data_IF_970514042459
#
_entry.id   IF_970514042459
#
_cell.length_a   1.000
_cell.length_b   1.000
_cell.length_c   1.000
_cell.angle_alpha   90.00
_cell.angle_beta   90.00
_cell.angle_gamma   90.00
#
_symmetry.space_group_name_H-M   'P 1'
#
loop_
_entity.id
_entity.type
_entity.pdbx_description
1 polymer ?
#
# COMPACT_ATOMS: atom_id res chain seq x y z
N UNK A 1 44.22 8.90 -56.91
CA UNK A 1 42.93 9.85 -56.52
C UNK A 1 42.25 8.48 -55.61
N UNK A 2 42.37 8.93 -54.57
CA UNK A 2 41.74 7.64 -54.10
C UNK A 2 40.63 7.96 -53.61
N UNK A 3 38.89 7.45 -53.82
CA UNK A 3 37.93 7.80 -53.52
C UNK A 3 37.87 6.40 -52.09
N UNK A 4 37.60 7.12 -50.95
CA UNK A 4 37.41 6.61 -49.70
C UNK A 4 35.82 6.39 -49.50
N UNK A 5 35.29 5.54 -49.71
CA UNK A 5 34.16 4.52 -49.53
C UNK A 5 33.69 4.77 -48.25
N UNK A 6 32.46 5.59 -47.67
CA UNK A 6 31.75 5.79 -46.25
C UNK A 6 31.28 4.75 -46.28
N UNK A 7 31.41 3.70 -45.71
CA UNK A 7 30.18 2.90 -45.12
C UNK A 7 29.75 3.14 -43.91
N UNK A 8 28.49 4.08 -44.41
CA UNK A 8 27.14 4.60 -43.39
C UNK A 8 26.80 3.03 -42.54
N UNK A 9 27.30 2.62 -41.80
CA UNK A 9 26.38 1.65 -40.77
C UNK A 9 25.21 2.39 -40.46
N UNK A 10 24.09 2.32 -41.08
CA UNK A 10 23.06 2.68 -40.50
C UNK A 10 22.17 0.90 -39.52
N UNK A 11 22.78 1.15 -38.34
CA UNK A 11 22.08 0.59 -37.13
C UNK A 11 20.43 0.71 -37.61
N UNK A 12 19.60 -0.43 -37.89
CA UNK A 12 18.54 -0.40 -37.92
C UNK A 12 18.49 -0.74 -36.07
N UNK A 13 17.89 -0.01 -35.41
CA UNK A 13 17.30 0.75 -34.39
C UNK A 13 15.90 0.14 -34.02
N UNK A 14 16.18 -1.56 -34.14
CA UNK A 14 14.44 -1.92 -34.30
C UNK A 14 13.76 -1.30 -33.22
N UNK A 15 12.86 -0.63 -33.09
CA UNK A 15 12.48 0.90 -32.53
C UNK A 15 11.30 -1.06 -30.97
N UNK A 16 12.36 -1.51 -30.44
CA UNK A 16 11.20 -2.31 -29.56
C UNK A 16 10.74 -2.07 -28.60
N UNK A 17 9.73 -2.06 -28.27
CA UNK A 17 9.04 -1.50 -26.91
C UNK A 17 9.04 -1.95 -25.74
N UNK A 18 9.53 -0.89 -25.02
CA UNK A 18 9.89 -1.46 -23.96
C UNK A 18 8.48 -2.21 -22.75
N UNK A 19 8.81 -2.98 -21.99
CA UNK A 19 8.10 -3.34 -20.91
C UNK A 19 7.64 -2.44 -20.08
N UNK A 20 6.84 -2.45 -19.43
CA UNK A 20 6.11 -1.41 -18.47
C UNK A 20 5.89 -2.64 -17.07
N UNK A 21 6.44 -1.94 -15.92
CA UNK A 21 6.07 -2.48 -14.59
C UNK A 21 5.84 -0.89 -13.62
N UNK A 22 4.39 -1.13 -13.64
CA UNK A 22 3.69 -0.47 -12.99
C UNK A 22 3.81 -1.13 -11.31
N UNK A 23 4.11 -0.55 -10.42
CA UNK A 23 4.02 -0.85 -8.92
C UNK A 23 3.29 0.42 -8.64
N UNK A 24 2.42 -0.30 -7.65
CA UNK A 24 1.34 0.86 -6.67
C UNK A 24 1.19 0.08 -5.50
N UNK A 25 1.78 0.86 -4.16
CA UNK A 25 1.07 0.43 -2.77
C UNK A 25 -0.04 0.96 -2.78
N UNK A 26 -0.62 0.45 -1.13
CA UNK A 26 -2.09 1.21 -0.90
C UNK A 26 -1.89 2.23 0.48
N UNK A 27 -2.34 3.29 0.28
CA UNK A 27 -1.99 4.02 1.68
C UNK A 27 -0.27 4.41 1.65
N UNK A 28 0.09 4.32 0.66
CA UNK A 28 1.57 4.61 0.91
C UNK A 28 2.27 6.00 1.03
N UNK A 29 2.56 6.76 2.20
CA UNK A 29 3.16 7.96 2.38
C UNK A 29 4.23 8.39 1.72
N UNK A 30 4.65 9.69 1.36
CA UNK A 30 5.39 9.92 0.43
C UNK A 30 6.79 10.02 1.64
N UNK A 31 6.47 10.50 2.90
CA UNK A 31 7.23 10.51 4.07
C UNK A 31 7.64 9.33 4.21
N UNK A 32 7.29 8.21 4.14
CA UNK A 32 7.57 6.84 4.45
C UNK A 32 8.14 6.24 3.21
N UNK A 33 8.96 7.38 2.17
CA UNK A 33 10.07 6.10 1.39
C UNK A 33 11.17 7.23 1.68
N UNK A 34 12.50 6.75 1.69
CA UNK A 34 14.18 7.70 2.05
C UNK A 34 14.66 8.51 1.04
N UNK A 35 14.03 8.18 -0.20
CA UNK A 35 14.26 9.15 -1.19
C UNK A 35 13.46 10.31 -0.96
N UNK A 36 12.14 10.53 -0.05
CA UNK A 36 11.71 11.78 -0.22
C UNK A 36 12.17 12.42 1.22
N UNK A 37 12.48 11.38 2.18
CA UNK A 37 12.04 11.81 3.75
C UNK A 37 13.13 10.55 4.47
N UNK A 38 14.54 10.61 4.94
CA UNK A 38 14.97 9.75 5.58
C UNK A 38 14.54 9.59 7.24
N UNK A 39 13.81 10.45 7.85
CA UNK A 39 13.45 10.76 9.13
C UNK A 39 13.29 9.22 9.92
N UNK A 40 12.02 8.81 8.51
CA UNK A 40 10.87 7.77 9.38
C UNK A 40 11.22 6.14 9.13
N UNK A 41 12.23 6.07 7.92
CA UNK A 41 12.56 4.71 7.21
C UNK A 41 13.55 4.29 6.25
N UNK A 42 14.55 3.63 6.33
CA UNK A 42 15.23 3.49 4.77
C UNK A 42 14.16 2.82 3.92
N UNK A 43 14.23 2.86 2.65
CA UNK A 43 13.62 2.10 1.46
C UNK A 43 14.41 1.82 0.59
N UNK A 44 15.67 1.59 0.78
CA UNK A 44 17.13 1.30 0.16
C UNK A 44 16.43 0.53 -1.71
N UNK A 45 15.28 -0.54 -1.69
CA UNK A 45 14.93 -1.11 -3.07
C UNK A 45 14.21 -0.15 -4.04
N UNK A 46 13.09 0.77 -2.94
CA UNK A 46 12.23 1.67 -3.57
C UNK A 46 13.24 2.69 -4.29
N UNK A 47 14.21 3.30 -3.23
CA UNK A 47 15.25 4.43 -3.56
C UNK A 47 16.02 4.02 -4.87
N UNK A 48 16.20 2.56 -5.17
CA UNK A 48 16.68 2.52 -6.73
C UNK A 48 15.88 2.95 -7.61
N UNK A 49 15.01 3.01 -7.67
CA UNK A 49 13.88 3.55 -9.12
C UNK A 49 14.34 4.81 -9.03
N UNK A 50 14.35 5.85 -7.88
CA UNK A 50 14.68 7.51 -7.69
C UNK A 50 15.71 7.69 -8.34
N UNK A 51 16.93 6.89 -7.85
CA UNK A 51 18.34 7.01 -8.36
C UNK A 51 18.89 6.73 -9.39
N UNK A 52 17.77 5.45 -10.39
CA UNK A 52 18.52 5.24 -11.47
C UNK A 52 17.04 5.71 -12.18
N UNK A 53 16.56 6.89 -12.08
CA UNK A 53 15.40 7.30 -13.05
C UNK A 53 14.83 9.05 -12.24
N UNK A 54 13.82 9.12 -12.55
CA UNK A 54 13.01 10.50 -12.00
C UNK A 54 12.63 10.45 -10.69
N UNK A 55 12.81 11.17 -9.80
CA UNK A 55 12.08 11.37 -8.47
C UNK A 55 10.59 12.31 -8.77
N UNK A 56 9.81 12.70 -8.49
CA UNK A 56 8.63 13.51 -8.95
C UNK A 56 8.03 14.24 -7.64
N UNK A 57 8.65 15.08 -6.98
CA UNK A 57 8.17 15.93 -5.93
C UNK A 57 7.20 17.00 -5.95
N UNK A 58 6.50 17.04 -6.67
CA UNK A 58 4.97 17.59 -6.80
C UNK A 58 3.70 16.52 -7.47
N UNK A 59 3.74 15.50 -7.17
CA UNK A 59 2.86 14.25 -7.82
C UNK A 59 1.40 14.28 -6.49
N UNK A 60 0.33 14.48 -7.13
CA UNK A 60 -0.43 14.48 -6.57
C UNK A 60 -2.11 13.81 -7.09
N UNK A 61 -2.74 12.78 -6.29
CA UNK A 61 -4.04 12.24 -6.77
C UNK A 61 -5.14 13.32 -6.50
N UNK A 62 -6.15 13.07 -7.91
CA UNK A 62 -7.53 13.49 -7.50
C UNK A 62 -8.39 13.60 -6.79
N UNK A 63 -8.56 12.43 -6.00
CA UNK A 63 -9.32 12.06 -5.16
C UNK A 63 -8.26 10.88 -3.99
N UNK A 64 -8.28 11.20 -2.90
CA UNK A 64 -7.50 10.29 -1.62
C UNK A 64 -8.64 9.36 -1.51
N UNK A 65 -8.86 8.63 -1.70
CA UNK A 65 -9.87 7.39 -1.48
C UNK A 65 -9.32 6.00 -2.84
N UNK A 66 -8.94 5.28 -2.09
CA UNK A 66 -8.41 3.78 -3.06
C UNK A 66 -9.03 3.81 -4.42
N UNK A 67 -10.48 2.83 -3.99
CA UNK A 67 -11.39 2.69 -5.18
C UNK A 67 -11.52 4.05 -6.66
N UNK A 68 -11.37 5.45 -6.32
CA UNK A 68 -11.97 6.53 -6.76
C UNK A 68 -10.32 6.61 -7.72
N UNK A 69 -9.49 6.66 -6.60
CA UNK A 69 -8.44 7.48 -7.14
C UNK A 69 -7.52 6.71 -8.18
N UNK A 70 -7.12 4.55 -8.04
CA UNK A 70 -7.34 3.73 -8.82
C UNK A 70 -8.27 4.07 -10.27
N UNK A 71 -9.48 4.23 -10.00
CA UNK A 71 -10.25 4.41 -11.08
C UNK A 71 -9.47 5.94 -12.03
N UNK A 72 -9.16 6.47 -11.42
CA UNK A 72 -8.64 7.88 -11.70
C UNK A 72 -7.04 7.57 -12.71
N UNK A 73 -6.47 7.19 -12.05
CA UNK A 73 -4.97 6.17 -13.04
C UNK A 73 -5.56 5.46 -13.92
N UNK A 74 -6.45 4.36 -13.89
CA UNK A 74 -6.87 3.61 -14.66
C UNK A 74 -7.43 4.06 -16.20
N UNK A 75 -8.07 5.10 -15.76
CA UNK A 75 -8.70 5.87 -17.27
C UNK A 75 -7.90 7.15 -17.37
N UNK A 76 -7.45 7.87 -16.63
CA UNK A 76 -7.30 8.90 -17.08
C UNK A 76 -8.27 9.85 -16.80
N UNK A 77 -9.22 9.86 -16.04
CA UNK A 77 -10.50 10.66 -16.13
C UNK A 77 -10.66 10.49 -14.45
N UNK A 78 -11.49 12.09 -14.22
CA UNK A 78 -11.89 12.55 -13.02
C UNK A 78 -12.69 11.37 -12.55
N UNK A 79 -12.45 11.16 -11.25
CA UNK A 79 -13.96 10.26 -10.26
C UNK A 79 -15.38 10.66 -10.90
N UNK A 80 -15.82 11.88 -11.49
CA UNK A 80 -17.04 12.46 -11.70
C UNK A 80 -17.18 11.98 -13.12
N UNK A 81 -16.44 12.09 -13.96
CA UNK A 81 -16.49 11.05 -15.29
C UNK A 81 -16.56 9.73 -15.80
N UNK A 82 -15.39 9.03 -14.82
CA UNK A 82 -15.67 7.99 -14.91
C UNK A 82 -16.52 7.26 -14.05
N UNK A 83 -17.21 7.85 -13.46
CA UNK A 83 -18.35 7.65 -12.36
C UNK A 83 -17.74 6.59 -10.71
N UNK A 84 -16.36 5.96 -11.02
CA UNK A 84 -16.12 5.53 -9.49
C UNK A 84 -16.01 6.94 -8.48
N UNK A 85 -16.94 7.32 -7.86
CA UNK A 85 -16.99 8.81 -6.72
C UNK A 85 -16.60 7.98 -5.49
N UNK A 86 -16.51 6.60 -4.86
CA UNK A 86 -16.47 6.09 -3.65
C UNK A 86 -16.36 4.50 -4.04
N UNK A 87 -15.91 4.29 -2.93
CA UNK A 87 -15.34 2.56 -2.88
C UNK A 87 -17.11 1.14 -2.28
N UNK A 88 -18.19 1.74 -2.40
CA UNK A 88 -19.51 1.22 -2.15
C UNK A 88 -19.86 0.75 -3.75
N UNK A 89 -19.78 1.65 -5.01
CA UNK A 89 -20.36 0.96 -6.03
C UNK A 89 -19.00 0.34 -6.67
N UNK A 90 -19.53 -0.75 -7.70
CA UNK A 90 -18.37 -1.41 -8.64
C UNK A 90 -18.09 -0.29 -9.80
N UNK A 91 -17.15 -0.92 -10.32
CA UNK A 91 -16.25 0.09 -11.33
C UNK A 91 -16.92 -0.10 -12.61
N UNK A 92 -17.32 1.06 -13.28
CA UNK A 92 -17.97 0.75 -14.67
C UNK A 92 -16.96 0.27 -15.66
N UNK A 93 -17.39 -0.60 -16.06
CA UNK A 93 -16.47 -1.99 -16.73
C UNK A 93 -16.24 -1.04 -18.61
N UNK A 94 -17.57 -0.30 -19.14
CA UNK A 94 -17.41 0.27 -20.59
C UNK A 94 -16.32 1.45 -20.57
N UNK A 95 -16.23 1.64 -19.68
CA UNK A 95 -14.74 2.55 -19.55
C UNK A 95 -13.46 2.08 -19.71
N UNK A 96 -12.84 3.01 -20.56
CA UNK A 96 -11.33 2.71 -21.29
C UNK A 96 -10.05 2.58 -20.27
N UNK A 97 -9.77 1.81 -20.12
CA UNK A 97 -8.60 1.87 -19.27
C UNK A 97 -7.06 1.51 -20.25
N UNK A 98 -6.19 2.15 -19.07
CA UNK A 98 -4.55 2.09 -20.22
C UNK A 98 -4.34 0.58 -20.58
N UNK A 99 -4.59 -0.54 -19.52
CA UNK A 99 -4.18 -1.84 -19.92
C UNK A 99 -5.05 -2.30 -20.99
N UNK A 100 -6.29 -2.08 -21.10
CA UNK A 100 -6.52 -2.56 -22.42
C UNK A 100 -6.20 -1.77 -23.82
N UNK A 101 -5.68 -0.21 -23.31
CA UNK A 101 -4.66 0.28 -24.50
C UNK A 101 -3.56 -0.30 -24.91
N UNK A 102 -2.94 -0.66 -24.05
CA UNK A 102 -1.45 -1.57 -24.34
C UNK A 102 -1.95 -2.95 -24.83
N UNK A 103 -2.91 -3.46 -23.91
CA UNK A 103 -3.13 -5.37 -24.89
C UNK A 103 -3.52 -4.89 -26.28
N UNK A 104 -4.10 -3.81 -26.93
CA UNK A 104 -4.49 -3.22 -28.21
C UNK A 104 -3.65 -3.61 -28.56
N UNK A 105 -2.39 -2.56 -28.10
CA UNK A 105 -0.78 -2.30 -28.76
C UNK A 105 -0.25 -3.55 -29.07
N UNK A 106 -0.60 -4.68 -28.73
CA UNK A 106 0.38 -5.80 -28.72
C UNK A 106 0.84 -6.18 -27.12
N UNK A 107 0.91 -5.63 -26.82
CA UNK A 107 1.62 -5.76 -25.19
C UNK A 107 0.71 -7.05 -24.08
N UNK A 108 1.44 -8.05 -24.11
CA UNK A 108 0.89 -8.79 -22.61
C UNK A 108 0.53 -8.13 -21.36
N UNK A 109 -0.54 -8.74 -21.22
CA UNK A 109 -0.96 -7.47 -19.86
C UNK A 109 -0.88 -8.61 -18.43
N UNK A 110 -0.74 -7.95 -17.11
CA UNK A 110 -0.89 -8.99 -15.99
C UNK A 110 -1.01 -8.01 -15.37
N UNK A 111 -1.90 -8.73 -14.06
CA UNK A 111 -2.13 -8.07 -13.26
C UNK A 111 -2.64 -8.69 -11.67
N UNK A 112 -1.53 -8.05 -10.65
CA UNK A 112 -2.04 -9.05 -9.38
C UNK A 112 -1.58 -8.29 -7.87
N UNK A 113 -2.48 -8.23 -7.50
CA UNK A 113 -2.35 -7.57 -5.86
C UNK A 113 -3.81 -7.17 -6.09
N UNK A 114 -3.94 -6.02 -5.35
CA UNK A 114 -5.39 -5.23 -4.95
C UNK A 114 -6.13 -4.21 -6.19
N UNK A 115 -6.67 -4.47 -6.45
CA UNK A 115 -7.38 -3.53 -7.66
C UNK A 115 -8.72 -2.83 -6.89
N UNK A 116 -9.48 -3.51 -6.06
CA UNK A 116 -10.64 -2.80 -5.40
C UNK A 116 -12.24 -2.16 -6.03
N UNK A 117 -11.90 -3.01 -7.25
CA UNK A 117 -13.30 -2.38 -8.28
C UNK A 117 -14.61 -2.98 -7.62
N UNK A 118 -14.39 -3.75 -7.09
CA UNK A 118 -16.17 -5.22 -7.17
C UNK A 118 -15.82 -6.05 -8.38
N UNK A 119 -15.29 -5.94 -9.65
CA UNK A 119 -15.04 -6.45 -10.53
C UNK A 119 -13.41 -6.82 -10.88
N UNK A 120 -13.91 -7.91 -11.58
CA UNK A 120 -12.86 -8.18 -12.76
C UNK A 120 -12.14 -7.63 -13.80
N UNK A 121 -10.39 -7.20 -13.89
CA UNK A 121 -9.67 -6.09 -14.52
C UNK A 121 -10.58 -6.28 -16.06
N UNK A 122 -10.60 -5.71 -16.92
CA UNK A 122 -10.48 -5.66 -18.62
C UNK A 122 -9.69 -5.42 -19.02
N UNK A 123 -9.35 -5.79 -20.26
CA UNK A 123 -8.10 -5.60 -21.17
C UNK A 123 -6.38 -6.20 -20.17
N UNK A 124 -6.91 -7.22 -19.65
CA UNK A 124 -5.83 -8.04 -18.46
C UNK A 124 -5.95 -9.17 -18.93
N UNK A 125 -4.72 -10.33 -19.46
CA UNK A 125 -4.64 -11.25 -19.89
C UNK A 125 -4.30 -11.91 -18.60
N UNK A 126 -3.67 -12.19 -17.98
CA UNK A 126 -3.74 -13.04 -16.41
C UNK A 126 -3.71 -11.80 -15.19
N UNK A 127 -4.76 -12.23 -13.81
CA UNK A 127 -4.73 -11.22 -13.36
C UNK A 127 -5.23 -12.33 -11.76
N UNK A 128 -4.35 -11.95 -10.87
CA UNK A 128 -4.38 -12.69 -9.96
C UNK A 128 -4.61 -11.74 -8.59
N UNK A 129 -6.14 -11.22 -8.25
CA UNK A 129 -6.39 -10.12 -7.53
C UNK A 129 -7.18 -10.27 -6.10
N UNK A 130 -6.98 -9.47 -5.03
CA UNK A 130 -7.62 -9.44 -3.63
C UNK A 130 -8.99 -8.87 -3.56
N UNK A 131 -9.84 -9.82 -3.45
CA UNK A 131 -11.41 -9.19 -3.32
C UNK A 131 -11.35 -8.06 -1.81
N UNK A 132 -12.21 -7.17 -2.53
CA UNK A 132 -12.31 -5.96 -1.72
C UNK A 132 -10.62 -4.74 -1.30
N UNK A 133 -10.55 -4.77 -0.02
CA UNK A 133 -9.58 -4.69 0.54
C UNK A 133 -8.15 -5.63 0.47
N UNK A 134 -8.55 -6.70 0.67
CA UNK A 134 -8.21 -7.86 0.82
C UNK A 134 -7.42 -8.30 2.46
N UNK A 135 -6.64 -9.37 2.56
CA UNK A 135 -6.13 -9.84 3.91
C UNK A 135 -4.41 -9.63 3.78
N UNK A 136 -3.86 -9.62 4.89
CA UNK A 136 -2.69 -9.44 4.71
C UNK A 136 -2.07 -11.01 4.92
N UNK A 137 -2.86 -11.96 5.98
CA UNK A 137 -2.46 -13.37 6.56
C UNK A 137 -3.37 -14.46 5.58
N UNK A 138 -3.22 -15.65 5.03
CA UNK A 138 -3.84 -16.21 4.31
C UNK A 138 -4.85 -15.68 3.17
N UNK A 139 -4.01 -14.94 1.84
CA UNK A 139 -5.50 -14.22 1.30
C UNK A 139 -6.30 -15.04 0.38
N UNK A 140 -7.52 -14.70 0.38
CA UNK A 140 -7.90 -15.27 -0.75
C UNK A 140 -7.38 -14.08 -2.00
N UNK A 141 -7.50 -14.85 -3.03
CA UNK A 141 -7.48 -14.10 -4.48
C UNK A 141 -8.77 -14.76 -5.62
N UNK A 142 -9.01 -13.66 -6.40
CA UNK A 142 -9.68 -14.20 -7.39
C UNK A 142 -9.17 -13.76 -8.42
N UNK A 143 -8.97 -14.87 -9.34
CA UNK A 143 -8.19 -15.93 -10.39
C UNK A 143 -8.91 -15.42 -11.79
N UNK A 144 -8.07 -15.63 -12.76
CA UNK A 144 -8.96 -15.33 -14.14
C UNK A 144 -10.08 -17.19 -14.58
N UNK A 145 -9.14 -18.32 -13.74
CA UNK A 145 -9.94 -19.06 -14.01
C UNK A 145 -10.57 -19.88 -12.34
N UNK A 146 -10.02 -19.25 -11.71
CA UNK A 146 -10.73 -20.16 -10.30
C UNK A 146 -10.16 -19.14 -9.22
N UNK A 147 -10.77 -18.92 -7.85
CA UNK A 147 -10.49 -18.36 -6.91
C UNK A 147 -9.61 -19.06 -6.34
N UNK A 148 -8.61 -18.57 -5.63
CA UNK A 148 -7.72 -19.34 -4.23
C UNK A 148 -7.38 -18.85 -3.06
N UNK A 149 -7.18 -19.59 -2.15
CA UNK A 149 -6.57 -19.26 -0.95
C UNK A 149 -5.09 -19.49 -0.80
N UNK A 150 -4.27 -18.44 -0.77
CA UNK A 150 -2.82 -18.96 -0.61
C UNK A 150 -1.88 -18.65 1.01
N UNK A 151 -1.65 -19.54 1.57
CA UNK A 151 -1.22 -19.71 2.89
C UNK A 151 -0.23 -18.56 2.45
N UNK A 152 0.32 -17.61 3.23
CA UNK A 152 1.54 -16.89 4.04
C UNK A 152 1.31 -15.20 4.20
N UNK A 153 2.31 -14.30 4.05
CA UNK A 153 1.92 -13.04 3.99
C UNK A 153 1.93 -12.11 2.62
N UNK A 154 0.75 -11.27 2.66
CA UNK A 154 0.30 -11.17 1.24
C UNK A 154 1.21 -9.89 -0.06
N UNK A 155 2.39 -9.78 0.98
CA UNK A 155 3.01 -9.02 0.10
C UNK A 155 4.04 -10.16 -0.81
N UNK A 156 5.10 -10.76 0.54
CA UNK A 156 5.50 -11.71 -0.38
C UNK A 156 4.61 -12.67 -1.37
N UNK A 157 2.90 -13.18 -1.29
CA UNK A 157 2.59 -13.88 -2.29
C UNK A 157 2.48 -13.37 -3.35
N UNK A 158 2.46 -11.80 -3.67
CA UNK A 158 2.05 -11.19 -4.90
C UNK A 158 3.27 -11.16 -5.77
N UNK A 159 4.52 -10.53 -4.69
CA UNK A 159 5.50 -11.29 -5.04
C UNK A 159 6.30 -11.97 -5.81
N UNK A 160 6.00 -13.62 -5.19
CA UNK A 160 6.30 -14.59 -5.96
C UNK A 160 4.92 -14.84 -7.11
N UNK A 161 4.05 -14.57 -7.31
CA UNK A 161 3.01 -14.77 -8.43
C UNK A 161 3.38 -13.95 -9.96
N UNK A 162 3.73 -12.47 -8.91
CA UNK A 162 4.53 -11.62 -9.76
C UNK A 162 6.22 -12.05 -10.69
N UNK A 163 6.68 -13.01 -9.96
CA UNK A 163 8.28 -13.40 -10.12
C UNK A 163 7.80 -14.78 -10.98
N UNK A 164 6.64 -15.29 -10.61
CA UNK A 164 6.55 -16.86 -11.33
C UNK A 164 5.61 -16.23 -12.79
N UNK A 165 5.19 -15.09 -12.59
CA UNK A 165 4.49 -15.04 -14.39
C UNK A 165 5.94 -14.41 -15.31
N UNK A 166 6.73 -13.62 -14.16
CA UNK A 166 7.99 -12.97 -15.34
C UNK A 166 8.65 -14.12 -15.81
N UNK A 167 9.04 -15.36 -14.99
CA UNK A 167 9.89 -16.08 -15.57
C UNK A 167 9.04 -17.18 -16.61
N UNK A 168 8.17 -17.92 -16.10
CA UNK A 168 7.42 -19.20 -16.18
C UNK A 168 6.02 -18.93 -17.45
N UNK A 169 5.26 -18.05 -17.47
CA UNK A 169 4.09 -17.51 -17.61
C UNK A 169 3.95 -16.85 -19.24
N UNK A 170 5.18 -15.95 -19.37
CA UNK A 170 4.77 -14.39 -19.89
C UNK A 170 5.18 -15.32 -21.72
N UNK A 171 4.97 -14.93 -22.41
CA UNK A 171 5.13 -14.49 -23.70
C UNK A 171 6.71 -13.71 -24.00
N UNK A 172 7.75 -14.68 -23.94
CA UNK A 172 8.99 -14.08 -24.03
C UNK A 172 9.22 -13.30 -25.54
N UNK A 173 8.44 -13.41 -26.41
CA UNK A 173 8.35 -12.94 -27.64
C UNK A 173 7.77 -11.34 -27.59
N UNK A 174 7.01 -11.13 -26.69
CA UNK A 174 5.60 -10.02 -26.54
C UNK A 174 6.19 -8.74 -25.41
N UNK A 175 6.42 -7.90 -25.79
CA UNK A 175 6.69 -6.89 -24.46
C UNK A 175 5.65 -6.83 -23.54
N UNK A 176 5.56 -6.58 -22.30
CA UNK A 176 4.86 -6.86 -21.18
C UNK A 176 4.56 -5.62 -20.73
N UNK A 177 3.19 -5.22 -20.09
CA UNK A 177 2.60 -4.28 -19.49
C UNK A 177 2.02 -4.81 -17.76
N UNK A 178 2.76 -4.97 -16.70
CA UNK A 178 2.22 -5.22 -15.79
C UNK A 178 1.57 -4.75 -14.70
N UNK A 179 0.98 -4.52 -13.67
CA UNK A 179 0.06 -3.95 -12.25
C UNK A 179 0.81 -4.63 -11.12
N UNK A 180 1.60 -4.32 -10.63
CA UNK A 180 2.12 -4.97 -9.44
C UNK A 180 1.64 -4.10 -8.23
N UNK A 181 0.52 -4.63 -7.61
CA UNK A 181 -0.20 -3.53 -6.87
C UNK A 181 -0.47 -4.04 -5.19
N UNK A 182 0.57 -3.74 -4.54
CA UNK A 182 0.17 -4.13 -2.91
C UNK A 182 -0.85 -3.76 -2.18
N UNK A 183 -1.28 -4.82 -1.60
CA UNK A 183 -2.33 -4.00 -0.13
C UNK A 183 -1.90 -2.67 0.41
N UNK A 184 -0.40 -3.39 1.46
CA UNK A 184 0.50 -2.78 2.09
C UNK A 184 0.78 -1.24 1.80
N UNK A 185 0.68 -0.62 2.76
CA UNK A 185 0.64 -0.31 3.91
C UNK A 185 -1.09 0.15 4.03
N UNK A 186 -1.82 -0.36 3.77
CA UNK A 186 -3.42 -0.19 3.82
C UNK A 186 -4.00 -0.66 5.56
N UNK A 187 -4.44 -0.27 6.16
CA UNK A 187 -4.95 -0.21 7.56
C UNK A 187 -6.24 -1.88 7.34
N UNK A 188 -6.04 -2.86 8.51
CA UNK A 188 -5.43 -2.92 9.53
C UNK A 188 -3.73 -2.86 9.58
N UNK A 189 -2.59 -2.49 9.51
CA UNK A 189 -1.60 -2.95 9.45
C UNK A 189 -1.23 -4.13 9.96
N UNK A 190 -1.04 -5.09 9.50
CA UNK A 190 0.31 -6.68 9.98
C UNK A 190 0.80 -6.80 9.44
N UNK A 191 2.25 -6.26 9.74
CA UNK A 191 3.60 -6.74 9.43
C UNK A 191 3.96 -8.06 8.91
N UNK A 192 4.66 -9.14 8.52
CA UNK A 192 4.98 -10.07 8.43
C UNK A 192 5.76 -10.02 9.82
N UNK A 193 5.68 -11.69 10.94
CA UNK A 193 5.61 -11.44 12.08
C UNK A 193 7.33 -10.99 12.44
N UNK A 194 8.29 -11.60 11.38
CA UNK A 194 9.76 -10.70 11.65
C UNK A 194 9.93 -9.33 11.70
N UNK A 195 8.70 -8.89 10.84
CA UNK A 195 9.13 -7.24 10.87
C UNK A 195 8.51 -6.41 11.67
N UNK A 196 6.99 -7.20 12.14
CA UNK A 196 6.59 -7.14 13.59
C UNK A 196 7.58 -6.87 14.69
N UNK A 197 7.95 -8.18 14.85
CA UNK A 197 8.87 -8.02 15.83
C UNK A 197 10.04 -6.88 15.99
N UNK A 198 10.61 -7.08 14.70
CA UNK A 198 11.61 -5.58 14.62
C UNK A 198 11.17 -3.94 15.17
N UNK A 199 10.10 -3.95 14.49
CA UNK A 199 9.68 -2.38 14.29
C UNK A 199 8.72 -2.58 15.63
N UNK A 200 8.41 -3.32 16.47
CA UNK A 200 7.88 -3.20 17.67
C UNK A 200 9.58 -2.66 18.96
N UNK A 201 10.67 -2.57 18.39
CA UNK A 201 11.59 -2.52 19.25
C UNK A 201 12.07 -1.14 18.65
N UNK A 202 11.78 -0.31 17.18
CA UNK A 202 11.63 1.26 17.15
C UNK A 202 10.94 2.05 17.65
N UNK A 203 11.39 3.57 17.96
CA UNK A 203 10.68 4.26 18.59
C UNK A 203 10.73 5.38 17.01
N UNK A 204 9.90 5.88 16.96
CA UNK A 204 9.35 6.93 15.87
C UNK A 204 9.45 8.92 16.27
N UNK A 205 9.90 9.52 15.36
CA UNK A 205 9.89 10.98 15.57
C UNK A 205 7.84 11.26 15.47
N UNK A 206 8.11 12.26 16.73
CA UNK A 206 6.18 12.69 16.72
C UNK A 206 6.48 14.12 15.33
N UNK A 207 5.49 13.86 15.01
CA UNK A 207 5.41 14.89 13.98
C UNK A 207 4.77 16.90 14.91
N UNK A 208 5.45 17.55 14.29
CA UNK A 208 5.46 18.66 15.19
C UNK A 208 3.45 19.32 15.68
N UNK A 209 3.18 18.75 14.80
CA UNK A 209 1.67 18.78 14.27
C UNK A 209 0.65 17.87 15.45
N UNK A 210 1.43 16.78 16.32
CA UNK A 210 0.85 15.50 16.83
C UNK A 210 -0.33 16.53 17.59
N UNK A 211 -0.58 17.45 18.63
CA UNK A 211 -0.74 17.71 19.15
C UNK A 211 -1.73 19.31 18.93
N UNK A 212 -1.88 19.26 17.07
CA UNK A 212 -2.99 20.62 17.05
C UNK A 212 -4.04 20.86 17.41
N UNK A 213 -4.32 21.70 18.02
CA UNK A 213 -5.43 22.45 18.36
C UNK A 213 -6.77 23.12 17.50
N UNK A 214 -6.35 22.56 16.40
CA UNK A 214 -7.32 22.75 14.94
C UNK A 214 -7.34 24.68 15.07
N UNK A 215 -6.95 25.79 16.18
CA UNK A 215 -7.22 27.38 16.42
C UNK A 215 -7.09 27.42 15.08
N UNK A 216 -7.98 28.76 14.27
CA UNK A 216 -7.91 29.19 13.11
C UNK A 216 -8.63 28.38 11.94
N UNK A 217 -9.04 27.09 11.91
CA UNK A 217 -9.35 26.22 11.23
C UNK A 217 -10.69 26.20 11.14
N UNK A 218 -11.48 25.56 10.25
CA UNK A 218 -12.94 25.56 10.11
C UNK A 218 -13.27 24.13 10.90
N UNK A 219 -14.52 23.92 10.72
CA UNK A 219 -15.58 23.23 11.43
C UNK A 219 -15.30 21.34 10.90
N UNK A 220 -14.73 21.50 9.49
CA UNK A 220 -14.39 20.03 8.98
C UNK A 220 -13.14 19.34 9.64
N UNK A 221 -12.32 19.90 10.04
CA UNK A 221 -10.82 19.54 10.53
C UNK A 221 -10.88 19.44 12.07
N UNK A 222 -12.09 19.86 12.96
CA UNK A 222 -11.76 19.77 14.04
C UNK A 222 -13.08 18.29 14.06
N UNK A 223 -14.33 18.42 13.54
CA UNK A 223 -14.78 17.25 13.73
C UNK A 223 -14.10 16.12 12.61
N UNK A 224 -13.00 16.21 11.90
CA UNK A 224 -12.88 15.11 11.16
C UNK A 224 -12.39 13.95 12.04
N UNK A 225 -12.90 12.35 11.46
CA UNK A 225 -13.28 11.54 12.16
C UNK A 225 -11.59 10.59 12.16
N UNK A 226 -10.26 11.16 12.35
CA UNK A 226 -8.88 10.70 12.06
C UNK A 226 -8.05 11.18 12.94
N UNK A 227 -8.70 11.44 14.33
CA UNK A 227 -7.73 11.91 15.15
C UNK A 227 -7.29 10.24 15.90
N UNK A 228 -5.80 10.25 16.09
CA UNK A 228 -5.13 9.01 16.85
C UNK A 228 -5.90 8.42 18.35
N UNK A 229 -5.72 9.59 18.99
CA UNK A 229 -6.38 8.97 20.29
C UNK A 229 -7.63 8.90 20.57
N UNK A 230 -8.72 9.32 19.78
CA UNK A 230 -10.63 9.21 20.12
C UNK A 230 -10.60 8.14 19.05
N UNK A 231 -10.08 7.98 17.88
CA UNK A 231 -10.46 7.44 16.44
C UNK A 231 -10.02 6.00 16.32
N UNK A 232 -8.53 5.73 16.94
CA UNK A 232 -7.55 4.63 16.23
C UNK A 232 -8.85 3.44 17.81
N UNK A 233 -8.60 2.06 17.00
CA UNK A 233 -9.54 1.12 18.28
C UNK A 233 -8.33 0.12 18.85
N UNK A 234 -8.46 0.09 19.85
CA UNK A 234 -7.22 -0.77 20.38
C UNK A 234 -7.27 -1.80 20.17
N UNK A 235 -8.49 -2.73 19.57
CA UNK A 235 -8.13 -4.39 18.55
C UNK A 235 -7.21 -4.05 17.09
N UNK A 236 -7.95 -3.20 16.23
CA UNK A 236 -7.74 -2.88 15.03
C UNK A 236 -6.63 -2.11 14.62
N UNK A 237 -6.13 -1.14 15.57
CA UNK A 237 -5.48 -0.40 15.35
C UNK A 237 -3.78 -0.61 16.15
N UNK A 238 -4.08 -1.14 17.14
CA UNK A 238 -2.80 -1.26 18.49
C UNK A 238 -3.13 -2.43 18.62
N UNK A 239 -3.48 -3.36 17.82
CA UNK A 239 -3.45 -5.14 18.12
C UNK A 239 -3.74 -5.59 19.71
N UNK A 240 -4.72 -4.80 20.29
CA UNK A 240 -4.73 -5.25 22.10
C UNK A 240 -5.90 -6.45 21.76
N UNK A 241 -5.63 -7.43 22.66
CA UNK A 241 -6.47 -8.85 22.44
C UNK A 241 -8.08 -8.63 23.57
N UNK A 242 -8.47 -9.41 22.76
CA UNK A 242 -10.41 -9.06 23.51
C UNK A 242 -9.92 -9.28 24.73
N UNK A 243 -8.93 -10.23 25.34
CA UNK A 243 -9.44 -10.85 26.77
C UNK A 243 -8.72 -10.42 27.68
N UNK A 244 -7.03 -8.99 27.04
CA UNK A 244 -6.81 -8.01 28.04
C UNK A 244 -7.45 -6.68 28.06
N UNK A 245 -8.61 -6.21 27.02
CA UNK A 245 -9.43 -5.23 27.59
C UNK A 245 -10.18 -6.17 28.01
N UNK A 246 -10.86 -7.30 28.56
CA UNK A 246 -11.84 -7.53 29.25
C UNK A 246 -11.33 -7.58 30.74
N UNK A 247 -9.95 -8.22 30.71
CA UNK A 247 -9.17 -8.48 32.30
C UNK A 247 -9.22 -6.60 33.34
N UNK A 248 -9.52 -5.81 31.84
CA UNK A 248 -8.50 -4.11 32.37
C UNK A 248 -10.36 -3.73 32.57
N UNK A 249 -11.25 -4.29 32.52
CA UNK A 249 -12.60 -4.17 32.84
C UNK A 249 -13.19 -3.23 32.00
N UNK A 250 -13.02 -3.80 30.63
CA UNK A 250 -13.83 -3.58 29.32
C UNK A 250 -13.21 -1.99 28.90
N UNK A 251 -12.09 -1.76 29.11
CA UNK A 251 -11.85 -0.19 28.34
C UNK A 251 -12.93 -0.17 27.16
N UNK A 252 -13.28 0.76 27.22
CA UNK A 252 -14.04 1.49 26.68
C UNK A 252 -13.70 2.27 24.95
N UNK A 253 -13.30 2.26 23.92
CA UNK A 253 -13.05 3.54 23.46
C UNK A 253 -13.55 4.61 23.35
N UNK A 254 -12.17 5.26 23.12
CA UNK A 254 -12.81 6.89 23.60
C UNK A 254 -14.03 7.98 23.29
N UNK A 255 -14.11 7.15 21.87
CA UNK A 255 -15.38 7.16 21.06
C UNK A 255 -16.13 6.28 20.45
N UNK A 256 -17.61 6.51 20.40
CA UNK A 256 -18.16 5.88 19.45
C UNK A 256 -17.86 5.80 18.12
N UNK A 257 -17.44 5.08 17.11
CA UNK A 257 -17.51 5.11 15.81
C UNK A 257 -18.85 5.08 15.12
N UNK A 258 -19.34 6.65 14.57
CA UNK A 258 -20.79 6.37 13.84
C UNK A 258 -20.26 6.37 11.93
N UNK A 259 -20.87 5.76 11.74
CA UNK A 259 -20.63 5.31 10.05
C UNK A 259 -22.28 5.80 9.50
N UNK A 260 -22.78 7.24 9.42
CA UNK A 260 -23.79 7.99 9.20
C UNK A 260 -24.63 7.97 10.61
N UNK A 261 -25.73 7.42 10.76
CA UNK A 261 -26.31 7.54 12.10
C UNK A 261 -26.28 6.06 12.56
N UNK A 262 -25.32 5.25 12.38
CA UNK A 262 -25.32 3.60 12.87
C UNK A 262 -24.17 4.00 13.31
N UNK A 263 -24.08 3.57 15.13
CA UNK A 263 -23.20 3.47 15.74
C UNK A 263 -22.50 2.20 15.34
N UNK A 264 -21.10 2.33 14.62
CA UNK A 264 -20.59 0.83 14.83
C UNK A 264 -19.36 0.81 15.91
N UNK A 265 -19.81 -0.16 16.69
CA UNK A 265 -18.92 -0.40 18.07
C UNK A 265 -17.87 -1.27 17.18
N UNK A 266 -17.00 -1.32 17.45
CA UNK A 266 -15.87 -1.82 17.16
C UNK A 266 -15.89 -3.22 17.99
N UNK A 267 -16.41 -4.30 17.36
CA UNK A 267 -16.58 -5.59 17.32
C UNK A 267 -15.02 -6.20 17.88
N UNK A 268 -15.30 -7.41 18.74
CA UNK A 268 -13.78 -8.58 17.97
C UNK A 268 -13.86 -8.34 16.44
N UNK A 269 -14.30 -8.43 15.68
CA UNK A 269 -14.05 -8.32 14.19
C UNK A 269 -12.85 -7.95 13.65
N UNK A 270 -12.59 -6.53 14.15
CA UNK A 270 -11.59 -5.84 13.62
C UNK A 270 -9.80 -6.21 13.58
N UNK A 271 -9.53 -7.06 15.14
CA UNK A 271 -8.33 -7.79 15.44
C UNK A 271 -8.60 -9.48 15.23
N UNK A 272 -9.67 -10.16 15.78
CA UNK A 272 -9.77 -11.57 14.89
C UNK A 272 -9.78 -11.70 13.50
N UNK A 273 -10.53 -10.71 12.50
CA UNK A 273 -10.53 -11.47 11.53
C UNK A 273 -9.63 -11.28 10.64
N UNK A 274 -9.03 -10.58 10.82
CA UNK A 274 -7.33 -11.18 10.00
C UNK A 274 -6.25 -11.82 10.51
N UNK A 275 -5.99 -12.01 12.19
CA UNK A 275 -5.43 -12.91 13.12
C UNK A 275 -6.49 -14.62 12.58
N UNK A 276 -7.26 -14.28 12.79
CA UNK A 276 -7.96 -15.82 12.78
C UNK A 276 -7.64 -16.91 11.45
N UNK A 277 -7.24 -16.01 10.61
CA UNK A 277 -6.69 -16.56 9.05
C UNK A 277 -5.92 -16.91 9.80
N UNK A 278 -4.78 -16.54 10.17
CA UNK A 278 -3.32 -17.46 10.55
C UNK A 278 -3.32 -19.03 11.29
N UNK A 279 -2.81 -19.44 10.79
CA UNK A 279 -2.88 -21.30 11.47
C UNK A 279 -2.03 -21.06 12.48
N UNK A 280 -1.79 -22.10 13.25
CA UNK A 280 -1.41 -22.14 15.04
C UNK A 280 0.20 -21.62 14.85
N UNK A 281 1.18 -22.19 13.44
CA UNK A 281 2.38 -22.07 13.06
C UNK A 281 2.56 -20.33 13.22
N UNK A 282 1.97 -19.95 12.15
CA UNK A 282 2.10 -18.17 12.28
C UNK A 282 1.24 -17.50 13.57
N UNK A 283 0.06 -17.89 14.01
CA UNK A 283 -0.08 -17.61 15.73
C UNK A 283 1.08 -17.16 16.54
N UNK A 284 1.75 -18.30 16.47
CA UNK A 284 2.69 -18.41 17.59
C UNK A 284 3.81 -18.02 17.44
N UNK A 285 4.02 -17.09 15.86
CA UNK A 285 5.27 -16.08 15.90
C UNK A 285 4.71 -15.00 15.82
N UNK A 286 3.60 -14.71 15.91
CA UNK A 286 2.61 -13.11 16.12
C UNK A 286 2.76 -12.97 17.58
N UNK A 287 2.47 -14.39 18.19
CA UNK A 287 1.83 -14.09 19.74
C UNK A 287 3.34 -13.45 20.58
N UNK A 288 4.30 -13.65 19.79
CA UNK A 288 5.61 -13.34 20.98
C UNK A 288 5.54 -11.67 20.71
N UNK A 289 5.27 -11.10 19.67
CA UNK A 289 5.48 -9.64 19.74
C UNK A 289 3.78 -9.33 20.76
N UNK A 290 2.48 -9.41 20.07
CA UNK A 290 1.30 -9.29 20.58
C UNK A 290 1.62 -9.94 22.12
N UNK A 291 1.60 -10.47 22.75
CA UNK A 291 2.55 -10.79 24.53
C UNK A 291 2.85 -9.45 25.21
N UNK A 292 4.37 -9.20 24.36
CA UNK A 292 4.68 -7.93 24.64
C UNK A 292 3.75 -6.47 24.64
N UNK A 293 3.39 -6.40 23.61
CA UNK A 293 2.38 -5.02 23.23
C UNK A 293 0.75 -5.03 24.23
N UNK A 294 0.61 -6.39 24.67
CA UNK A 294 -0.70 -6.49 25.37
C UNK A 294 -0.04 -6.36 27.16
N UNK A 295 1.03 -6.88 27.60
CA UNK A 295 1.70 -6.23 28.53
C UNK A 295 1.93 -4.89 29.09
N UNK A 296 2.40 -4.98 28.36
CA UNK A 296 2.43 -3.24 28.07
C UNK A 296 1.46 -2.38 28.02
N UNK A 297 0.34 -2.48 27.59
CA UNK A 297 -0.72 -1.76 27.48
C UNK A 297 -1.30 -1.81 28.87
N UNK A 298 -0.94 -3.03 29.23
CA UNK A 298 -1.73 -3.30 30.80
C UNK A 298 -1.37 -2.77 31.94
N UNK A 299 0.17 -2.97 31.78
CA UNK A 299 0.68 -2.11 33.12
C UNK A 299 0.95 -0.59 33.09
N UNK A 300 1.09 0.08 31.74
CA UNK A 300 0.66 1.59 31.51
C UNK A 300 0.17 2.15 31.24
N UNK A 301 -0.87 1.96 30.24
CA UNK A 301 -2.23 2.66 29.77
C UNK A 301 -3.01 3.18 30.60
N UNK A 302 -3.21 2.37 31.76
CA UNK A 302 -4.37 2.98 33.21
C UNK A 302 -3.81 4.54 33.83
N UNK A 303 -2.46 4.39 33.68
CA UNK A 303 -1.91 5.37 34.52
C UNK A 303 -1.44 6.69 33.22
N UNK A 304 -1.80 6.46 32.43
CA UNK A 304 -1.09 7.59 30.97
C UNK A 304 -2.27 8.29 31.01
N UNK A 305 -1.97 9.78 31.11
CA UNK A 305 -2.97 11.07 30.63
C UNK A 305 -3.13 11.12 29.31
N UNK A 306 -3.91 12.13 28.52
CA UNK A 306 -4.32 11.56 27.41
C UNK A 306 -3.18 12.03 26.40
N UNK A 307 -2.47 12.77 26.70
CA UNK A 307 -0.75 13.56 25.96
C UNK A 307 -0.29 12.12 25.56
N UNK A 308 -0.09 11.12 26.98
CA UNK A 308 0.89 10.06 26.74
C UNK A 308 -0.19 8.64 26.29
N UNK A 309 -1.69 8.79 26.20
CA UNK A 309 -2.53 8.07 25.64
C UNK A 309 -2.05 8.53 23.76
N UNK A 310 -1.86 9.33 23.72
CA UNK A 310 -1.95 9.61 22.10
C UNK A 310 -0.28 9.55 21.67
N UNK A 311 0.47 9.41 22.11
CA UNK A 311 1.65 9.33 22.10
C UNK A 311 1.88 7.58 21.97
N UNK A 312 1.90 6.88 22.70
CA UNK A 312 1.73 5.11 22.84
C UNK A 312 0.80 4.98 21.52
N UNK A 313 -0.41 5.40 20.96
CA UNK A 313 -1.05 4.69 19.88
C UNK A 313 -0.64 5.30 18.94
N UNK A 314 0.33 6.83 18.71
CA UNK A 314 1.05 6.39 17.48
C UNK A 314 2.31 6.15 17.65
N UNK A 315 3.11 5.97 18.58
CA UNK A 315 4.31 5.23 18.39
C UNK A 315 3.91 3.02 18.11
N UNK A 316 2.56 2.81 18.39
CA UNK A 316 2.18 1.54 17.94
C UNK A 316 1.41 1.56 16.22
N UNK A 317 0.81 2.86 15.75
CA UNK A 317 1.04 3.01 14.66
C UNK A 317 1.97 2.79 13.62
N UNK A 318 3.33 3.79 14.27
CA UNK A 318 4.03 4.04 13.01
C UNK A 318 5.04 2.59 13.28
N UNK A 319 5.13 1.69 14.02
CA UNK A 319 5.82 0.53 14.18
C UNK A 319 4.90 -0.44 13.11
N UNK A 320 3.48 -0.44 13.24
CA UNK A 320 3.07 -1.27 12.64
C UNK A 320 2.59 -0.92 10.85
N UNK A 321 2.34 0.59 11.16
CA UNK A 321 2.48 0.94 9.16
C UNK A 321 3.93 0.61 8.54
N UNK A 322 4.98 0.98 9.21
CA UNK A 322 6.38 1.37 8.44
C UNK A 322 6.69 -0.16 8.78
N UNK A 323 6.61 -0.94 9.72
CA UNK A 323 6.80 -2.57 9.50
C UNK A 323 6.33 -3.06 8.29
N UNK A 324 5.16 -2.76 7.91
CA UNK A 324 4.46 -3.47 6.39
C UNK A 324 5.47 -2.74 5.29
N UNK A 325 5.47 -1.35 5.26
CA UNK A 325 6.48 -0.62 4.40
C UNK A 325 7.63 -1.29 4.01
N UNK A 326 8.32 -1.62 5.19
CA UNK A 326 9.63 -2.57 5.06
C UNK A 326 9.78 -3.96 4.43
N UNK A 327 8.38 -4.69 4.26
CA UNK A 327 8.00 -5.86 3.56
C UNK A 327 7.60 -5.00 2.41
N UNK A 328 7.14 -4.20 1.80
CA UNK A 328 7.06 -3.86 0.78
C UNK A 328 8.38 -3.58 -0.02
N UNK A 329 9.40 -3.00 0.71
CA UNK A 329 10.47 -2.87 0.00
C UNK A 329 11.59 -3.47 -0.41
N UNK A 330 11.44 -4.79 0.44
CA UNK A 330 11.91 -6.14 0.61
C UNK A 330 11.65 -6.49 -0.62
N UNK A 331 10.72 -6.38 -1.24
CA UNK A 331 9.62 -7.40 -1.46
C UNK A 331 9.85 -6.83 -3.31
N UNK A 332 9.83 -5.36 -3.71
CA UNK A 332 9.84 -4.18 -4.93
C UNK A 332 11.69 -4.72 -5.13
N UNK A 333 12.70 -4.95 -3.65
CA UNK A 333 13.76 -5.45 -4.35
C UNK A 333 13.84 -6.77 -5.17
N UNK A 334 12.94 -7.37 -4.48
CA UNK A 334 13.16 -9.37 -5.26
C UNK A 334 13.05 -8.87 -6.42
N UNK A 335 11.91 -8.10 -7.07
CA UNK A 335 11.34 -8.23 -8.78
C UNK A 335 12.92 -7.07 -9.31
N UNK A 336 13.38 -5.91 -8.87
CA UNK A 336 14.12 -5.31 -9.49
C UNK A 336 15.63 -6.04 -9.74
N UNK A 337 15.64 -6.99 -9.06
CA UNK A 337 16.59 -8.12 -8.68
C UNK A 337 16.55 -8.98 -10.25
N UNK A 338 15.52 -9.57 -9.96
CA UNK A 338 15.05 -10.58 -11.06
C UNK A 338 15.36 -9.56 -12.39
N UNK A 339 14.60 -8.27 -13.04
CA UNK A 339 14.92 -7.40 -13.76
C UNK A 339 16.38 -7.25 -14.35
N UNK A 340 17.11 -6.82 -13.01
CA UNK A 340 18.82 -6.72 -13.38
C UNK A 340 19.18 -8.09 -13.41
N UNK A 341 18.94 -9.46 -12.98
CA UNK A 341 19.48 -10.67 -13.54
C UNK A 341 19.19 -11.13 -14.81
N UNK A 342 18.03 -11.02 -15.11
CA UNK A 342 17.90 -11.39 -16.59
C UNK A 342 17.93 -10.58 -17.34
N UNK A 343 18.72 -9.46 -17.54
CA UNK A 343 18.84 -8.04 -18.04
C UNK A 343 17.37 -7.51 -19.12
N UNK A 344 16.49 -7.62 -18.37
CA UNK A 344 14.51 -7.29 -18.38
C UNK A 344 15.02 -5.61 -18.52
N UNK A 345 15.98 -5.48 -17.25
CA UNK A 345 15.92 -4.08 -16.62
C UNK A 345 16.21 -2.66 -17.73
N UNK A 346 16.89 -3.38 -18.91
CA UNK A 346 17.32 -3.00 -20.18
C UNK A 346 16.26 -2.18 -20.99
N UNK A 347 15.06 -2.94 -21.00
CA UNK A 347 13.89 -2.23 -21.72
C UNK A 347 13.20 -2.15 -20.87
N UNK A 348 13.12 -2.46 -19.43
CA UNK A 348 11.65 -1.95 -18.74
C UNK A 348 11.63 -0.55 -18.13
N UNK A 349 10.25 -0.10 -18.49
CA UNK A 349 10.11 1.10 -18.03
C UNK A 349 9.18 0.93 -16.34
N UNK A 350 10.24 1.15 -15.31
CA UNK A 350 9.45 0.75 -13.90
C UNK A 350 9.24 2.25 -13.20
N UNK A 351 7.79 1.97 -12.36
CA UNK A 351 7.12 3.25 -11.99
C UNK A 351 6.86 2.91 -10.52
N UNK A 352 7.00 3.65 -9.71
CA UNK A 352 6.09 2.99 -8.45
C UNK A 352 5.78 4.29 -7.68
N UNK A 353 4.79 4.26 -7.55
CA UNK A 353 3.48 5.51 -6.93
C UNK A 353 2.61 4.74 -6.04
N UNK A 354 2.11 5.48 -5.26
CA UNK A 354 1.15 4.90 -4.33
C UNK A 354 -0.91 5.51 -5.25
N UNK A 355 -1.70 4.80 -4.21
CA UNK A 355 -2.65 5.40 -4.88
C UNK A 355 -3.31 6.55 -4.15
N UNK A 356 -3.02 7.32 -2.98
CA UNK A 356 -3.15 8.58 -2.28
C UNK A 356 -2.12 8.92 -1.44
N UNK A 357 -1.59 9.49 -0.90
CA UNK A 357 -0.71 9.76 0.37
C UNK A 357 -1.83 9.81 1.57
N UNK A 358 -1.07 9.52 2.60
CA UNK A 358 -1.38 9.23 4.65
C UNK A 358 -0.98 9.91 5.17
N UNK A 359 -1.98 10.13 6.56
CA UNK A 359 -1.50 10.97 7.29
C UNK A 359 -0.75 9.88 8.17
N UNK A 360 0.49 10.59 8.61
CA UNK A 360 1.40 10.20 9.67
C UNK A 360 1.49 10.63 11.37
N UNK A 361 0.44 10.88 11.19
CA UNK A 361 0.38 11.98 12.44
C UNK A 361 0.32 13.05 12.63
N UNK A 362 0.69 13.85 11.43
CA UNK A 362 0.18 15.31 11.46
C UNK A 362 -1.33 15.75 11.75
N UNK A 363 -1.58 16.71 12.15
CA UNK A 363 -2.58 17.28 12.70
C UNK A 363 -2.89 16.08 14.00
N UNK A 364 -2.46 15.48 14.23
CA UNK A 364 -2.77 14.35 15.11
C UNK A 364 -4.03 13.21 14.55
N UNK A 365 -3.43 12.84 13.38
CA UNK A 365 -4.57 12.55 12.29
C UNK A 365 -3.94 11.18 11.76
N UNK A 366 -4.93 10.50 11.48
CA UNK A 366 -4.12 9.08 10.91
C UNK A 366 -5.34 8.86 9.80
N UNK A 367 -5.01 7.64 8.51
CA UNK A 367 -5.83 8.15 7.28
C UNK A 367 -5.64 9.11 6.75
N UNK A 368 -6.86 9.11 5.50
CA UNK A 368 -6.88 9.96 4.22
C UNK A 368 -8.24 11.08 3.95
N UNK A 369 -8.29 11.17 2.97
CA UNK A 369 -9.49 12.14 2.65
C UNK A 369 -9.45 13.42 2.87
N UNK A 370 -9.26 13.93 3.89
CA UNK A 370 -8.99 15.61 4.21
C UNK A 370 -7.70 15.74 2.83
N UNK A 371 -8.29 16.86 2.39
CA UNK A 371 -7.21 18.06 1.72
C UNK A 371 -6.17 18.64 1.27
N UNK A 372 -5.20 17.95 2.24
CA UNK A 372 -3.75 18.51 3.13
C UNK A 372 -2.98 17.45 2.22
N UNK A 373 -1.75 18.44 2.07
CA UNK A 373 -0.81 17.53 1.35
C UNK A 373 -0.54 16.19 1.59
N UNK A 374 -0.51 15.59 2.95
CA UNK A 374 -0.23 14.66 3.62
C UNK A 374 -1.20 13.30 3.13
N UNK A 375 -2.22 13.53 2.72
CA UNK A 375 -3.27 12.78 1.85
C UNK A 375 -3.63 12.96 0.70
N UNK A 376 -2.74 14.10 -0.36
CA UNK A 376 -2.84 14.27 -1.70
C UNK A 376 -1.85 14.29 -2.21
N UNK A 377 -0.74 14.23 -1.65
CA UNK A 377 0.30 14.05 -2.41
C UNK A 377 1.14 12.48 -2.67
N UNK A 378 1.17 12.04 -3.54
CA UNK A 378 1.59 10.76 -3.30
C UNK A 378 3.12 10.46 -4.18
N UNK A 379 3.69 9.06 -4.17
CA UNK A 379 5.31 9.27 -4.77
C UNK A 379 5.13 8.69 -5.86
N UNK A 380 5.68 9.59 -6.31
CA UNK A 380 5.96 9.24 -8.20
C UNK A 380 7.40 8.96 -7.99
N UNK A 381 8.11 7.85 -8.65
CA UNK A 381 9.16 7.67 -9.55
C UNK A 381 9.09 6.54 -10.67
N UNK A 382 10.07 7.13 -11.89
CA UNK A 382 10.20 6.47 -13.03
C UNK A 382 11.28 6.03 -13.43
N UNK A 383 11.61 5.14 -13.41
CA UNK A 383 13.32 4.78 -14.37
C UNK A 383 12.88 4.42 -15.58
N UNK A 384 13.59 4.90 -16.35
CA UNK A 384 13.38 5.09 -17.64
C UNK A 384 14.61 3.83 -18.38
N UNK A 385 14.68 2.73 -18.94
CA UNK A 385 16.10 2.21 -19.46
C UNK A 385 16.18 2.96 -20.81
N UNK A 386 17.89 3.34 -20.38
CA UNK A 386 18.74 4.20 -21.94
C UNK A 386 18.98 3.32 -22.99
#
# INVERSE_FOLDING_TARGET
MFLLSFFSCSENIENVKPNILFIMSDDHAYQAISAYDTRLIQTPNIDRIANEGILFSNASVTNSICAPSRAVILTGKHSHLNGKIDNGKPFDTTQVTFPQLFQKAGYQTAMFGKLHFGNNPKGVDDFLILPGQGSYINPKFIGKNKDTIIEGYVTDIITDVTLNWLDKKRDKTKPFMMMYLHKAPHRPWWPSPEKFAEFYEKSFPEPETLFDNYKGRGTAAKTAEMNILTHMQYMHDSKIRPETLKEMGNVQPEIKYTRGETVVRPGPDGFMRPFSRANEEQKKKYDVTLDKINKDFKENWPTMNNKEKMKWKFQRYMQDYLGTISSVDDNVGRVLDYLDETGLDKNTIVVYTSDQGFYLGEHGWFDKRFIYDESFKTPLMVKWPN
#
